data_IF_340665516067
#
_entry.id   IF_340665516067
#
_cell.length_a   1.000
_cell.length_b   1.000
_cell.length_c   1.000
_cell.angle_alpha   90.00
_cell.angle_beta   90.00
_cell.angle_gamma   90.00
#
_symmetry.space_group_name_H-M   'P 1'
#
loop_
_entity.id
_entity.type
_entity.pdbx_description
1 polymer ?
#
# COMPACT_ATOMS: atom_id res chain seq x y z
N UNK A 1 13.02 20.57 10.55
CA UNK A 1 13.98 19.87 10.01
C UNK A 1 14.63 18.10 11.46
N UNK A 2 15.22 18.73 12.42
CA UNK A 2 15.55 17.91 13.39
C UNK A 2 14.03 17.42 13.71
N UNK A 3 13.25 17.99 13.88
CA UNK A 3 12.32 16.90 14.87
C UNK A 3 11.06 16.37 13.94
N UNK A 4 10.79 16.40 12.64
CA UNK A 4 10.38 15.36 11.66
C UNK A 4 11.33 14.46 11.70
N UNK A 5 12.96 14.22 11.43
CA UNK A 5 13.77 13.25 11.44
C UNK A 5 13.35 12.49 12.88
N UNK A 6 13.74 13.49 13.67
CA UNK A 6 13.06 11.89 14.75
C UNK A 6 12.39 11.09 15.02
N UNK A 7 11.11 12.07 14.64
CA UNK A 7 9.62 11.20 14.63
C UNK A 7 9.67 10.12 13.67
N UNK A 8 10.45 10.12 12.52
CA UNK A 8 10.45 8.92 11.72
C UNK A 8 11.23 8.18 12.17
N UNK A 9 12.84 8.39 13.05
CA UNK A 9 13.37 7.39 13.32
C UNK A 9 13.25 6.43 14.64
N UNK A 10 12.07 7.60 15.25
CA UNK A 10 11.26 6.97 16.64
C UNK A 10 10.48 5.54 15.63
N UNK A 11 9.23 6.12 14.97
CA UNK A 11 8.20 4.91 13.56
C UNK A 11 9.35 4.08 13.37
N UNK A 12 10.85 3.98 13.04
CA UNK A 12 11.22 2.85 12.36
C UNK A 12 12.29 2.32 13.21
N UNK A 13 12.28 2.59 14.63
CA UNK A 13 12.86 2.02 15.77
C UNK A 13 11.98 1.34 16.17
N UNK A 14 10.77 1.49 16.31
CA UNK A 14 9.45 0.98 16.90
C UNK A 14 9.30 -0.42 15.85
N UNK A 15 9.15 -0.13 14.74
CA UNK A 15 9.05 -1.42 13.56
C UNK A 15 10.20 -2.28 13.70
N UNK A 16 11.36 -2.04 13.72
CA UNK A 16 12.28 -3.17 14.24
C UNK A 16 12.45 -3.42 15.11
N UNK A 17 11.69 -3.05 16.13
CA UNK A 17 11.48 -4.08 17.69
C UNK A 17 9.89 -4.58 17.32
N UNK A 18 8.90 -4.27 16.84
CA UNK A 18 7.84 -5.12 17.19
C UNK A 18 7.94 -6.41 15.53
N UNK A 19 8.66 -5.78 14.85
CA UNK A 19 9.24 -6.61 13.35
C UNK A 19 7.98 -7.38 12.67
N UNK A 20 6.99 -6.34 12.88
CA UNK A 20 5.70 -6.94 11.93
C UNK A 20 5.22 -7.62 10.84
N UNK A 21 4.71 -9.18 10.59
CA UNK A 21 5.17 -9.84 9.38
C UNK A 21 3.66 -8.87 8.65
N UNK A 22 2.77 -8.51 8.92
CA UNK A 22 1.79 -8.03 8.09
C UNK A 22 1.35 -6.28 8.88
N UNK A 23 1.89 -5.17 7.96
CA UNK A 23 0.93 -4.29 8.13
C UNK A 23 -0.32 -3.76 7.35
N UNK A 24 -0.98 -3.81 8.37
CA UNK A 24 -2.64 -3.11 8.00
C UNK A 24 -2.63 -1.57 7.72
N UNK A 25 -3.30 -1.02 7.22
CA UNK A 25 -3.81 0.57 7.07
C UNK A 25 -4.82 0.88 6.33
N UNK A 26 -5.30 2.44 5.89
CA UNK A 26 -6.52 2.08 5.39
C UNK A 26 -5.78 3.64 4.65
N UNK A 27 -6.12 3.26 3.15
CA UNK A 27 -5.34 3.61 1.98
C UNK A 27 -3.85 4.69 2.47
N UNK A 28 -3.08 3.76 3.51
CA UNK A 28 -1.92 3.84 3.59
C UNK A 28 -1.11 4.01 2.25
N UNK A 29 -1.41 2.79 1.16
CA UNK A 29 -0.33 3.02 -0.26
C UNK A 29 -1.18 4.17 -1.59
N UNK A 30 -2.30 4.94 -1.32
CA UNK A 30 -2.76 5.91 -1.72
C UNK A 30 -2.33 7.16 -1.22
N UNK A 31 -1.48 7.18 0.21
CA UNK A 31 -1.42 8.37 0.80
C UNK A 31 -0.18 8.23 1.57
N UNK A 32 0.09 7.47 2.51
CA UNK A 32 1.13 7.60 3.63
C UNK A 32 2.46 6.82 3.18
N UNK A 33 2.39 6.02 2.79
CA UNK A 33 3.44 5.46 2.09
C UNK A 33 4.44 6.63 1.22
N UNK A 34 3.43 6.53 0.28
CA UNK A 34 4.05 7.85 -0.91
C UNK A 34 4.55 9.11 -0.16
N UNK A 35 4.05 9.69 1.35
CA UNK A 35 4.29 10.68 2.24
C UNK A 35 5.55 10.30 2.47
N UNK A 36 5.67 9.12 3.58
CA UNK A 36 6.85 8.42 4.35
C UNK A 36 8.44 8.57 3.59
N UNK A 37 7.79 7.63 2.48
CA UNK A 37 8.97 7.85 1.12
C UNK A 37 9.54 8.90 0.97
N UNK A 38 8.83 9.97 0.23
CA UNK A 38 8.87 11.89 0.03
C UNK A 38 9.97 11.84 1.13
N UNK A 39 9.30 12.09 1.92
CA UNK A 39 10.08 12.65 3.54
C UNK A 39 11.29 11.67 3.81
N UNK A 40 11.33 10.91 4.08
CA UNK A 40 12.74 9.80 4.13
C UNK A 40 13.60 10.37 3.44
N UNK A 41 13.00 10.76 1.96
CA UNK A 41 14.33 10.77 0.62
C UNK A 41 14.86 12.15 1.14
N UNK A 42 13.64 12.98 0.98
CA UNK A 42 14.35 14.42 1.32
C UNK A 42 15.49 14.48 2.09
N UNK A 43 14.77 13.49 3.41
CA UNK A 43 15.81 13.83 4.89
C UNK A 43 16.76 13.02 4.64
N UNK A 44 17.20 12.77 3.76
CA UNK A 44 18.48 11.65 3.40
C UNK A 44 18.81 10.44 4.78
N UNK A 45 17.08 9.44 4.82
CA UNK A 45 17.56 8.87 5.92
C UNK A 45 16.42 7.52 5.51
N UNK A 46 16.30 7.24 4.32
CA UNK A 46 15.38 6.21 3.46
C UNK A 46 16.01 4.92 3.83
N UNK A 47 17.73 5.04 3.11
CA UNK A 47 18.20 4.07 3.16
C UNK A 47 18.48 3.36 5.19
N UNK A 48 18.72 4.49 5.69
CA UNK A 48 18.79 3.95 7.03
C UNK A 48 16.89 3.53 7.57
N UNK A 49 15.96 3.98 7.18
CA UNK A 49 14.66 3.76 7.65
C UNK A 49 14.26 2.33 7.18
N UNK A 50 14.92 1.98 5.65
CA UNK A 50 14.67 0.50 4.93
C UNK A 50 15.68 -0.54 5.89
N UNK A 51 16.97 -0.04 6.26
CA UNK A 51 17.86 -1.01 7.30
C UNK A 51 17.34 -1.68 8.22
N UNK A 52 16.28 -0.54 9.10
CA UNK A 52 15.80 -0.78 10.51
C UNK A 52 14.39 -1.80 10.30
N UNK A 53 13.58 -1.56 9.21
CA UNK A 53 12.21 -2.27 8.94
C UNK A 53 12.56 -3.57 8.37
N UNK A 54 13.44 -3.47 8.17
CA UNK A 54 13.86 -4.80 6.69
C UNK A 54 14.18 -6.01 7.75
N UNK A 55 13.51 -7.07 7.63
CA UNK A 55 13.92 -8.29 7.84
C UNK A 55 15.31 -8.78 7.59
N UNK A 56 15.50 -8.51 6.36
CA UNK A 56 16.98 -8.84 5.69
C UNK A 56 18.24 -7.64 5.94
N UNK A 57 18.73 -8.33 7.10
CA UNK A 57 19.70 -7.17 7.85
C UNK A 57 21.01 -7.42 7.06
N UNK A 58 21.03 -8.03 6.63
CA UNK A 58 22.51 -8.30 5.25
C UNK A 58 22.44 -7.53 4.00
N UNK A 59 21.52 -6.72 3.60
CA UNK A 59 21.39 -6.13 2.93
C UNK A 59 21.27 -4.82 2.45
N UNK A 60 22.66 -4.39 3.09
CA UNK A 60 22.62 -2.69 2.72
C UNK A 60 22.13 -2.46 1.13
N UNK A 61 21.25 -1.71 1.50
CA UNK A 61 20.64 -0.32 -0.21
C UNK A 61 20.79 0.56 -0.06
N UNK A 62 21.15 1.30 -0.90
CA UNK A 62 21.60 2.51 -1.30
C UNK A 62 19.75 3.12 -1.64
N UNK A 63 19.95 4.28 -1.21
CA UNK A 63 18.51 4.90 -1.67
C UNK A 63 18.05 4.68 -3.12
N UNK A 64 19.13 5.39 -4.12
CA UNK A 64 18.47 4.58 -4.96
C UNK A 64 18.00 2.81 -5.46
N UNK A 65 19.01 2.20 -4.71
CA UNK A 65 18.58 0.60 -5.21
C UNK A 65 17.46 0.45 -4.61
N UNK A 66 16.90 1.52 -3.64
CA UNK A 66 15.66 1.14 -2.73
C UNK A 66 14.43 1.77 -3.41
N UNK A 67 14.92 3.02 -4.41
CA UNK A 67 13.41 3.60 -4.87
C UNK A 67 13.05 2.75 -6.18
N UNK A 68 14.33 2.53 -6.67
CA UNK A 68 13.99 0.90 -8.25
C UNK A 68 13.39 -0.39 -7.62
N UNK A 69 13.77 -0.86 -6.44
CA UNK A 69 13.57 -2.27 -6.13
C UNK A 69 12.38 -2.72 -5.30
N UNK A 70 12.49 -1.70 -3.95
CA UNK A 70 11.49 -1.80 -3.10
C UNK A 70 10.48 -0.70 -3.09
N UNK A 71 10.48 0.42 -3.82
CA UNK A 71 9.32 1.47 -3.86
C UNK A 71 8.69 1.18 -4.64
N UNK A 72 7.28 0.92 -4.91
CA UNK A 72 6.17 0.78 -6.32
C UNK A 72 5.77 2.66 -6.36
N UNK A 73 5.71 2.76 -6.95
CA UNK A 73 5.10 4.12 -7.41
C UNK A 73 4.71 4.92 -8.34
N UNK A 74 4.24 4.22 -9.25
CA UNK A 74 3.44 4.63 -10.68
C UNK A 74 4.38 5.31 -11.37
N UNK A 75 3.77 5.76 -12.47
CA UNK A 75 4.46 6.88 -13.56
C UNK A 75 4.14 8.06 -13.20
N UNK A 76 4.56 8.58 -12.04
CA UNK A 76 5.26 10.12 -11.81
C UNK A 76 6.14 9.92 -11.19
N UNK A 77 7.55 11.24 -11.86
CA UNK A 77 8.88 11.42 -11.45
C UNK A 77 8.97 10.96 -9.98
N UNK A 78 10.29 10.64 -9.38
CA UNK A 78 10.84 10.86 -8.29
C UNK A 78 10.73 12.30 -8.06
N UNK A 79 10.06 12.80 -7.26
CA UNK A 79 10.76 14.16 -6.44
C UNK A 79 10.63 15.52 -7.16
N UNK A 80 9.73 15.83 -7.64
CA UNK A 80 9.44 17.37 -8.09
C UNK A 80 9.06 17.35 -6.99
N UNK A 81 8.83 18.65 -6.24
CA UNK A 81 8.10 19.48 -5.40
C UNK A 81 6.49 19.41 -5.35
N UNK A 82 5.73 18.72 -6.41
CA UNK A 82 4.87 19.07 -6.26
C UNK A 82 3.95 18.19 -5.98
N UNK A 83 4.06 17.16 -5.19
CA UNK A 83 2.88 16.22 -4.19
C UNK A 83 1.98 17.51 -3.74
N UNK A 84 2.37 17.92 -3.15
CA UNK A 84 1.52 18.83 -1.99
C UNK A 84 1.47 20.74 -2.84
N UNK A 85 1.76 20.70 -4.05
CA UNK A 85 1.28 22.41 -5.11
C UNK A 85 0.15 21.78 -5.69
N UNK A 86 -1.19 21.93 -5.09
CA UNK A 86 -2.33 22.35 -5.52
C UNK A 86 -2.64 23.69 -4.91
N UNK A 87 -1.84 24.73 -4.70
CA UNK A 87 -2.01 25.78 -5.29
C UNK A 87 -1.23 26.71 -7.08
N UNK A 88 -2.31 27.56 -7.20
CA UNK A 88 -1.58 28.15 -8.22
C UNK A 88 -0.15 28.53 -8.55
N UNK A 89 -0.08 28.38 -9.82
CA UNK A 89 1.25 28.72 -10.48
C UNK A 89 2.35 28.34 -9.93
N UNK A 90 3.07 27.03 -10.61
CA UNK A 90 4.59 27.31 -10.90
C UNK A 90 4.72 27.08 -12.28
N UNK A 91 5.84 28.25 -12.78
CA UNK A 91 6.56 28.24 -14.27
C UNK A 91 7.33 26.98 -14.79
N UNK A 92 7.15 26.61 -15.63
CA UNK A 92 7.91 25.74 -16.44
C UNK A 92 9.41 26.07 -16.35
N UNK A 93 10.03 25.53 -15.60
CA UNK A 93 11.76 25.11 -16.04
C UNK A 93 12.42 23.92 -15.02
N UNK A 94 13.19 23.10 -15.33
CA UNK A 94 14.13 22.66 -17.02
C UNK A 94 13.91 21.46 -17.00
N UNK A 95 13.81 21.80 -18.12
CA UNK A 95 14.18 20.57 -18.94
C UNK A 95 15.41 19.68 -19.06
N UNK A 96 15.45 18.24 -17.89
CA UNK A 96 16.69 17.56 -18.21
C UNK A 96 17.72 17.40 -17.36
N UNK A 97 16.45 16.19 -16.68
CA UNK A 97 16.86 15.76 -15.66
C UNK A 97 16.56 13.80 -16.13
N UNK A 98 17.72 12.95 -16.39
CA UNK A 98 17.32 11.65 -17.16
C UNK A 98 16.50 10.84 -15.74
N UNK A 99 15.77 10.18 -16.68
CA UNK A 99 14.38 9.32 -15.85
C UNK A 99 15.39 8.25 -15.21
N UNK A 100 14.97 8.20 -14.02
CA UNK A 100 15.70 6.76 -13.08
C UNK A 100 14.30 6.21 -12.90
N UNK A 101 14.20 4.74 -13.51
CA UNK A 101 13.52 3.55 -13.30
C UNK A 101 13.24 3.37 -12.12
N UNK A 102 11.66 3.98 -11.58
CA UNK A 102 11.34 3.09 -10.63
C UNK A 102 10.31 1.89 -10.60
N UNK A 103 9.86 1.03 -9.70
CA UNK A 103 8.74 0.15 -10.12
C UNK A 103 7.15 0.77 -10.15
N UNK A 104 6.98 0.69 -11.03
CA UNK A 104 5.02 0.97 -11.28
C UNK A 104 4.65 0.51 -10.03
N UNK A 105 3.43 1.79 -9.96
CA UNK A 105 2.55 1.06 -8.61
C UNK A 105 1.70 -0.29 -9.31
N UNK A 106 1.08 -0.90 -7.98
CA UNK A 106 -0.04 -1.59 -8.45
C UNK A 106 -0.93 -1.05 -8.69
N UNK A 107 -2.17 -1.74 -9.51
CA UNK A 107 -3.26 -1.21 -10.49
C UNK A 107 -4.10 -2.36 -9.30
N UNK A 108 -4.56 -2.56 -8.61
CA UNK A 108 -5.39 -3.91 -7.64
C UNK A 108 -6.89 -3.50 -8.36
N UNK A 109 -7.09 -4.69 -9.22
CA UNK A 109 -8.50 -4.75 -9.88
C UNK A 109 -9.47 -5.03 -8.66
N UNK A 110 -10.49 -3.97 -9.34
CA UNK A 110 -11.73 -4.72 -8.42
C UNK A 110 -13.17 -4.49 -9.25
N UNK A 111 -13.90 -5.33 -8.84
CA UNK A 111 -15.01 -5.39 -9.94
C UNK A 111 -15.21 -5.73 -11.06
N UNK A 112 -15.95 -5.53 -12.08
CA UNK A 112 -16.18 -5.92 -13.32
C UNK A 112 -15.71 -4.80 -14.49
N UNK A 113 -15.46 -3.48 -14.16
CA UNK A 113 -15.75 -2.63 -14.69
C UNK A 113 -14.50 -1.79 -14.84
N UNK A 114 -13.08 -2.71 -14.81
CA UNK A 114 -11.68 -1.96 -15.03
C UNK A 114 -11.50 -0.83 -13.82
N UNK A 115 -12.30 -1.15 -12.81
CA UNK A 115 -12.15 -0.34 -11.40
C UNK A 115 -11.01 -0.99 -11.14
N UNK A 116 -10.05 0.18 -10.95
CA UNK A 116 -8.67 0.22 -10.45
C UNK A 116 -8.23 0.61 -8.99
N UNK A 117 -7.69 0.73 -8.28
CA UNK A 117 -6.95 1.31 -7.04
C UNK A 117 -5.32 0.96 -7.37
N UNK A 118 -5.04 2.22 -7.50
CA UNK A 118 -3.38 2.81 -7.67
C UNK A 118 -2.73 2.75 -6.47
N UNK A 119 -1.81 1.64 -6.34
CA UNK A 119 -1.33 1.07 -4.67
C UNK A 119 0.31 1.72 -4.84
N UNK A 120 0.62 2.45 -4.41
CA UNK A 120 2.10 2.92 -4.54
C UNK A 120 2.38 2.22 -2.99
N UNK A 121 3.54 1.97 -2.29
CA UNK A 121 4.11 1.48 -1.15
C UNK A 121 5.05 0.80 -1.44
N UNK A 122 6.21 1.32 -0.02
CA UNK A 122 7.85 0.37 0.13
C UNK A 122 7.07 -1.03 0.70
N UNK A 123 8.06 -1.48 -0.01
CA UNK A 123 8.18 -3.06 -0.02
C UNK A 123 9.04 -3.48 0.92
N UNK A 124 8.84 -3.90 2.16
CA UNK A 124 9.81 -3.99 3.18
C UNK A 124 9.57 -5.91 3.08
N UNK A 125 11.45 -6.33 2.96
CA UNK A 125 11.49 -7.65 3.24
C UNK A 125 10.96 -8.25 4.44
N UNK A 126 10.31 -9.54 4.62
CA UNK A 126 9.58 -10.08 5.84
C UNK A 126 7.79 -9.15 6.02
N UNK A 127 7.74 -8.10 5.01
CA UNK A 127 6.36 -7.31 5.85
C UNK A 127 5.56 -8.04 4.68
N UNK A 128 4.62 -7.80 4.81
CA UNK A 128 3.31 -7.78 4.04
C UNK A 128 2.63 -6.41 4.06
N UNK A 129 2.53 -5.45 3.66
CA UNK A 129 1.29 -4.23 3.38
C UNK A 129 0.06 -5.00 2.60
N UNK A 130 -0.97 -4.52 3.62
CA UNK A 130 -2.11 -4.71 3.17
C UNK A 130 -3.14 -3.62 3.24
N UNK A 131 -3.33 -2.89 2.53
CA UNK A 131 -4.54 -1.75 2.37
C UNK A 131 -5.87 -2.28 2.49
N UNK A 132 -7.01 -1.63 3.60
CA UNK A 132 -7.69 -2.60 4.12
C UNK A 132 -8.75 -1.35 3.09
N UNK A 133 -8.21 -0.61 3.04
CA UNK A 133 -9.92 0.06 2.03
C UNK A 133 -9.18 -0.46 0.53
N UNK A 134 -8.43 -0.80 0.10
CA UNK A 134 -8.09 -2.11 -0.84
C UNK A 134 -9.01 -3.07 -1.38
N UNK A 135 -8.50 -3.25 0.27
CA UNK A 135 -9.47 -4.63 0.40
C UNK A 135 -10.49 -4.25 -0.09
N UNK A 136 -11.53 -3.70 1.07
CA UNK A 136 -13.10 -3.40 0.95
C UNK A 136 -12.97 -3.03 -0.17
N UNK A 137 -12.61 -2.50 -1.17
CA UNK A 137 -13.18 -2.22 -2.44
C UNK A 137 -12.98 -3.10 -3.14
N UNK A 138 -12.95 -4.82 -3.00
CA UNK A 138 -12.43 -5.63 -3.55
C UNK A 138 -13.83 -6.79 -3.05
N UNK A 139 -13.92 -6.24 -1.73
CA UNK A 139 -15.41 -6.71 -1.33
C UNK A 139 -16.13 -6.13 -1.57
N UNK A 140 -16.74 -5.01 -1.71
CA UNK A 140 -17.64 -4.04 -2.15
C UNK A 140 -17.67 -3.02 -3.26
N UNK A 141 -17.17 -3.50 -4.41
CA UNK A 141 -17.16 -2.81 -5.62
C UNK A 141 -17.94 -1.70 -6.11
N UNK A 142 -18.94 -1.99 -5.74
CA UNK A 142 -20.21 -0.86 -6.33
C UNK A 142 -19.96 0.37 -4.82
N UNK A 143 -19.30 0.22 -4.00
CA UNK A 143 -19.23 1.43 -2.88
C UNK A 143 -19.16 2.36 -3.82
N UNK A 144 -19.93 3.25 -3.69
CA UNK A 144 -19.81 4.74 -3.78
C UNK A 144 -19.27 5.96 -3.08
N UNK A 145 -18.58 4.82 -2.02
CA UNK A 145 -17.64 6.01 -0.77
C UNK A 145 -16.59 5.30 -0.64
N UNK A 146 -15.63 5.52 -0.35
CA UNK A 146 -14.17 5.21 0.10
C UNK A 146 -13.71 6.02 1.51
N UNK A 147 -14.34 5.81 2.36
CA UNK A 147 -13.28 6.45 3.37
C UNK A 147 -13.56 5.51 4.36
N UNK A 148 -13.06 6.05 5.31
CA UNK A 148 -12.93 5.00 6.78
C UNK A 148 -14.39 4.54 7.20
N UNK A 149 -14.59 6.18 7.82
CA UNK A 149 -16.10 6.64 8.29
C UNK A 149 -17.33 6.08 7.69
N UNK A 150 -17.22 5.69 6.23
CA UNK A 150 -18.70 5.37 5.52
C UNK A 150 -18.45 3.88 5.87
N UNK A 151 -17.11 3.03 5.61
CA UNK A 151 -17.00 1.91 5.87
C UNK A 151 -17.65 1.20 7.69
N UNK A 152 -16.94 1.98 8.31
CA UNK A 152 -17.25 1.88 10.07
C UNK A 152 -18.47 1.77 9.90
N UNK A 153 -19.62 3.13 9.62
CA UNK A 153 -21.18 3.08 9.62
C UNK A 153 -21.58 2.21 8.84
N UNK A 154 -21.07 1.62 7.85
CA UNK A 154 -21.83 0.35 7.01
C UNK A 154 -21.67 -1.09 7.77
N UNK A 155 -20.47 -1.07 8.87
CA UNK A 155 -20.80 -2.17 9.51
C UNK A 155 -20.97 -2.31 10.89
N UNK A 156 -21.61 -0.97 11.05
CA UNK A 156 -22.25 -0.57 12.54
C UNK A 156 -21.32 -0.38 13.32
N UNK A 157 -19.91 -0.29 13.40
CA UNK A 157 -19.12 0.00 14.34
C UNK A 157 -19.07 1.29 14.38
N UNK A 158 -18.74 1.89 15.92
CA UNK A 158 -18.55 2.97 16.26
C UNK A 158 -17.67 4.07 15.16
N UNK A 159 -18.20 5.20 15.06
CA UNK A 159 -17.69 6.38 14.50
C UNK A 159 -16.34 6.57 14.52
N UNK A 160 -15.38 7.14 13.87
CA UNK A 160 -14.32 7.70 13.77
C UNK A 160 -14.37 9.39 14.70
N UNK A 161 -13.33 9.33 15.91
CA UNK A 161 -13.36 10.86 16.24
C UNK A 161 -13.42 11.97 15.20
N UNK A 162 -13.83 12.88 15.03
CA UNK A 162 -13.64 13.92 13.67
C UNK A 162 -13.03 14.71 14.11
N UNK A 163 -11.54 14.92 13.67
CA UNK A 163 -10.93 16.11 13.83
C UNK A 163 -10.54 16.82 12.01
N UNK A 164 -10.95 17.65 12.34
CA UNK A 164 -11.01 18.88 10.74
C UNK A 164 -9.42 18.61 10.75
N UNK A 165 -9.07 18.69 9.40
CA UNK A 165 -7.69 19.44 9.21
C UNK A 165 -7.59 20.81 9.47
N UNK A 166 -8.14 21.52 9.14
CA UNK A 166 -7.68 23.22 9.62
C UNK A 166 -7.57 22.89 11.49
N UNK A 167 -8.54 22.39 12.14
CA UNK A 167 -8.55 21.79 13.47
C UNK A 167 -6.74 21.14 14.07
N UNK A 168 -6.51 20.13 13.12
CA UNK A 168 -5.60 19.91 13.25
C UNK A 168 -4.50 20.32 12.83
N UNK A 169 -4.11 21.18 11.56
CA UNK A 169 -2.98 22.39 11.60
C UNK A 169 -2.72 23.51 12.77
N UNK A 170 -4.22 23.94 13.22
CA UNK A 170 -4.03 24.33 14.19
C UNK A 170 -3.21 24.27 15.56
N UNK A 171 -4.02 23.36 15.76
CA UNK A 171 -3.41 22.56 17.18
C UNK A 171 -1.82 22.63 17.21
N UNK A 172 -1.47 21.71 16.04
CA UNK A 172 0.01 21.30 16.05
C UNK A 172 0.85 22.96 15.62
N UNK A 173 0.48 23.72 15.28
CA UNK A 173 0.88 25.37 15.00
C UNK A 173 1.30 25.68 16.51
N UNK A 174 0.32 25.70 17.25
CA UNK A 174 0.20 26.06 18.60
C UNK A 174 1.42 25.38 19.41
N UNK A 175 1.53 23.81 19.06
CA UNK A 175 2.62 22.94 19.77
C UNK A 175 3.72 23.43 19.64
N UNK A 176 3.71 23.94 18.29
CA UNK A 176 5.49 24.52 17.73
C UNK A 176 5.93 25.54 18.60
N UNK A 177 5.34 26.45 19.09
CA UNK A 177 5.58 27.87 19.15
C UNK A 177 5.67 27.35 21.00
N UNK A 178 5.13 27.49 22.01
CA UNK A 178 5.26 27.39 23.06
C UNK A 178 4.54 26.34 23.85
N UNK A 179 5.01 25.40 24.94
CA UNK A 179 4.45 24.09 25.33
C UNK A 179 4.26 24.95 26.68
N UNK A 180 2.84 25.13 26.53
CA UNK A 180 1.48 24.85 27.68
C UNK A 180 0.86 23.89 27.85
N UNK A 181 -0.33 24.32 29.32
CA UNK A 181 -1.53 23.13 28.88
C UNK A 181 -2.01 22.79 27.84
N UNK A 182 -2.66 23.49 27.69
CA UNK A 182 -3.53 23.73 26.65
C UNK A 182 -2.97 23.58 24.92
N UNK A 183 -1.60 23.91 25.09
CA UNK A 183 -0.84 22.72 23.64
C UNK A 183 -1.11 21.16 24.16
N UNK A 184 -0.61 20.73 25.13
CA UNK A 184 -0.13 19.37 25.28
C UNK A 184 -1.45 18.81 25.38
N UNK A 185 -2.89 18.93 25.84
CA UNK A 185 -3.86 18.73 25.37
C UNK A 185 -4.35 18.77 24.04
N UNK A 186 -3.88 19.44 23.38
CA UNK A 186 -4.62 19.64 22.01
C UNK A 186 -3.79 18.45 21.10
N UNK A 187 -2.04 18.08 21.76
CA UNK A 187 -1.60 16.99 21.26
C UNK A 187 -1.92 16.08 21.73
N UNK A 188 -2.60 15.50 22.85
CA UNK A 188 -2.93 13.90 23.09
C UNK A 188 -4.52 14.22 22.13
N UNK A 189 -5.00 15.14 21.92
CA UNK A 189 -6.29 15.06 21.21
C UNK A 189 -6.08 14.05 19.78
N UNK A 190 -5.22 15.03 19.22
CA UNK A 190 -4.33 15.05 18.11
C UNK A 190 -3.69 13.09 17.93
N UNK A 191 -3.19 12.27 18.93
CA UNK A 191 -2.52 11.38 19.50
C UNK A 191 -3.76 10.66 19.71
N UNK A 192 -4.95 10.87 20.10
CA UNK A 192 -6.01 10.08 20.61
C UNK A 192 -6.89 9.62 19.43
N UNK A 193 -6.91 10.90 18.40
CA UNK A 193 -7.52 10.42 16.87
C UNK A 193 -6.89 9.24 16.10
N UNK A 194 -5.28 9.34 15.97
CA UNK A 194 -4.82 8.88 15.50
C UNK A 194 -4.54 7.43 15.88
N UNK A 195 -4.79 7.22 17.21
CA UNK A 195 -5.08 6.03 17.63
C UNK A 195 -6.29 5.18 17.38
N UNK A 196 -7.27 5.97 17.76
CA UNK A 196 -8.56 5.58 17.39
C UNK A 196 -8.84 5.28 15.45
N UNK A 197 -8.22 6.13 14.90
CA UNK A 197 -8.52 5.31 13.51
C UNK A 197 -7.43 3.92 13.15
N UNK A 198 -6.49 4.10 13.70
CA UNK A 198 -5.64 2.93 13.45
C UNK A 198 -6.85 1.51 14.26
N UNK A 199 -6.88 1.72 15.11
CA UNK A 199 -7.63 0.83 15.98
C UNK A 199 -9.33 0.26 14.71
N UNK A 200 -9.84 1.22 14.60
CA UNK A 200 -11.16 1.15 13.69
C UNK A 200 -10.32 0.17 12.19
N UNK A 201 -9.40 1.07 11.35
CA UNK A 201 -8.49 0.24 10.36
C UNK A 201 -8.49 -1.44 10.72
N UNK A 202 -8.19 -1.70 11.65
CA UNK A 202 -7.67 -2.81 12.44
C UNK A 202 -9.02 -3.83 12.65
N UNK A 203 -10.15 -3.07 13.34
CA UNK A 203 -11.65 -3.65 13.58
C UNK A 203 -12.23 -4.02 12.28
N UNK A 204 -11.89 -3.31 11.53
CA UNK A 204 -12.60 -3.80 10.13
C UNK A 204 -11.35 -4.77 9.47
N UNK A 205 -10.48 -4.85 9.05
CA UNK A 205 -10.01 -5.81 8.83
C UNK A 205 -10.19 -7.45 9.39
N UNK A 206 -10.55 -7.42 10.64
CA UNK A 206 -10.67 -8.70 11.68
C UNK A 206 -12.29 -8.55 11.14
N UNK A 207 -13.17 -7.85 11.19
CA UNK A 207 -15.09 -7.66 10.89
C UNK A 207 -15.27 -8.30 9.37
N UNK A 208 -14.37 -8.10 8.49
CA UNK A 208 -14.86 -8.63 6.93
C UNK A 208 -13.26 -9.84 6.90
N UNK A 209 -12.77 -10.49 7.96
CA UNK A 209 -11.75 -11.82 7.70
C UNK A 209 -10.65 -11.32 6.70
N UNK A 210 -10.34 -10.54 6.35
CA UNK A 210 -9.61 -9.77 5.31
C UNK A 210 -8.41 -10.69 5.30
N UNK A 211 -7.63 -10.86 6.41
CA UNK A 211 -6.66 -11.55 6.12
C UNK A 211 -6.41 -13.13 5.92
N UNK A 212 -7.96 -14.04 6.74
CA UNK A 212 -8.36 -15.06 6.70
C UNK A 212 -8.06 -15.72 5.33
N UNK A 213 -9.22 -14.72 4.61
CA UNK A 213 -9.65 -15.02 3.51
C UNK A 213 -8.91 -15.14 2.51
N UNK A 214 -7.81 -14.17 2.92
CA UNK A 214 -6.47 -13.78 1.95
C UNK A 214 -5.52 -15.55 1.91
N UNK A 215 -5.80 -15.94 3.63
CA UNK A 215 -4.28 -17.04 3.31
C UNK A 215 -5.20 -18.12 2.72
N UNK A 216 -6.74 -18.23 2.85
CA UNK A 216 -6.79 -19.44 2.28
C UNK A 216 -7.08 -19.55 0.85
N UNK A 217 -7.12 -18.24 0.25
CA UNK A 217 -6.88 -18.37 -1.19
C UNK A 217 -5.56 -18.61 -1.37
N UNK A 218 -5.07 -18.27 -1.07
CA UNK A 218 -2.96 -17.85 -0.70
C UNK A 218 -2.90 -19.91 -0.69
N UNK A 219 -3.43 -20.27 0.27
CA UNK A 219 -3.07 -21.79 0.45
C UNK A 219 -3.34 -22.91 -0.91
N UNK A 220 -5.06 -22.30 -1.07
CA UNK A 220 -5.62 -22.99 -2.48
C UNK A 220 -4.76 -22.60 -3.39
N UNK A 221 -4.67 -21.67 -3.93
CA UNK A 221 -3.56 -21.11 -5.20
C UNK A 221 -2.33 -20.97 -5.61
N UNK A 222 -1.64 -21.88 -4.25
CA UNK A 222 0.30 -21.95 -4.57
C UNK A 222 0.52 -20.22 -4.83
N UNK A 223 -0.08 -19.30 -4.08
CA UNK A 223 0.84 -18.29 -4.18
C UNK A 223 1.11 -17.48 -2.73
N UNK A 224 1.50 -16.07 -3.10
CA UNK A 224 2.04 -15.77 -1.66
C UNK A 224 1.05 -14.81 -1.08
N UNK A 225 1.02 -14.62 0.15
CA UNK A 225 -0.01 -13.42 0.77
C UNK A 225 0.17 -12.20 0.35
N UNK A 226 0.97 -11.67 -0.19
CA UNK A 226 1.32 -10.44 -1.25
C UNK A 226 0.33 -10.90 -2.22
N UNK A 227 0.41 -11.47 -3.07
CA UNK A 227 0.16 -11.83 -4.43
C UNK A 227 -1.64 -11.79 -4.51
N UNK A 228 -2.17 -12.42 -3.38
CA UNK A 228 -3.89 -12.16 -2.91
C UNK A 228 -4.21 -10.87 -2.81
N UNK A 229 -3.37 -9.85 -1.90
CA UNK A 229 -4.18 -8.87 -2.16
C UNK A 229 -3.70 -7.93 -3.53
N UNK A 230 -2.78 -8.05 -3.70
CA UNK A 230 -2.17 -7.11 -4.77
C UNK A 230 -2.26 -7.31 -6.48
N UNK A 231 -2.56 -8.73 -6.93
CA UNK A 231 -2.70 -9.55 -8.27
C UNK A 231 -3.96 -10.05 -8.18
N UNK A 232 -4.35 -9.91 -9.38
CA UNK A 232 -5.99 -10.23 -9.73
C UNK A 232 -6.27 -11.62 -9.90
N UNK A 233 -7.70 -11.70 -9.97
CA UNK A 233 -7.78 -13.56 -9.84
C UNK A 233 -7.27 -14.68 -11.05
N UNK A 234 -6.86 -13.71 -11.98
CA UNK A 234 -6.56 -14.76 -13.29
C UNK A 234 -5.19 -15.39 -13.10
N UNK A 235 -4.36 -14.48 -11.88
CA UNK A 235 -3.03 -14.90 -11.41
C UNK A 235 -3.20 -16.79 -10.53
N UNK A 236 -4.37 -16.05 -9.57
CA UNK A 236 -4.13 -17.39 -8.28
C UNK A 236 -4.76 -18.52 -9.59
N UNK A 237 -6.18 -18.28 -10.61
CA UNK A 237 -6.42 -19.67 -11.03
C UNK A 237 -4.83 -19.70 -11.84
N UNK A 238 -4.44 -19.11 -12.68
CA UNK A 238 -3.17 -19.64 -13.55
C UNK A 238 -2.43 -20.49 -12.23
N UNK A 239 -1.86 -20.56 -11.09
CA UNK A 239 -1.20 -20.98 -10.66
C UNK A 239 -1.98 -22.32 -10.22
N UNK A 240 -2.90 -21.81 -9.53
CA UNK A 240 -3.83 -23.33 -9.13
C UNK A 240 -3.77 -24.28 -10.51
N UNK A 241 -4.26 -24.11 -11.80
CA UNK A 241 -3.92 -24.87 -12.71
C UNK A 241 -2.85 -25.05 -13.61
N UNK A 242 -1.62 -24.07 -12.91
CA UNK A 242 -0.21 -25.16 -13.26
C UNK A 242 -0.16 -26.21 -11.91
N UNK A 243 -0.35 -26.06 -11.29
CA UNK A 243 -0.74 -27.18 -10.03
C UNK A 243 -1.19 -28.25 -10.77
N UNK A 244 -2.27 -28.30 -11.06
CA UNK A 244 -3.37 -29.22 -11.45
C UNK A 244 -2.63 -30.11 -12.51
N UNK A 245 -1.81 -28.98 -13.46
CA UNK A 245 -1.99 -29.83 -14.59
C UNK A 245 -0.61 -30.63 -14.35
N UNK A 246 0.55 -29.63 -13.52
CA UNK A 246 1.74 -30.99 -12.92
C UNK A 246 1.55 -31.89 -12.50
N UNK A 247 0.53 -32.27 -11.70
CA UNK A 247 0.11 -33.72 -10.95
C UNK A 247 -0.68 -34.30 -11.97
N UNK A 248 -1.21 -33.99 -13.10
CA UNK A 248 -1.71 -35.15 -14.32
C UNK A 248 -0.50 -34.87 -15.25
N UNK A 249 0.89 -34.77 -15.48
CA UNK A 249 1.59 -34.66 -16.16
C UNK A 249 1.59 -33.90 -17.66
N UNK A 250 0.47 -32.74 -17.63
CA UNK A 250 0.52 -32.16 -18.47
C UNK A 250 1.00 -30.67 -18.47
N UNK A 251 1.82 -30.61 -19.78
CA UNK A 251 2.55 -29.45 -19.88
C UNK A 251 1.81 -28.09 -20.06
N UNK A 252 1.75 -26.68 -18.98
CA UNK A 252 0.79 -25.95 -19.21
C UNK A 252 1.89 -25.20 -19.56
N UNK A 253 1.22 -24.13 -20.46
CA UNK A 253 1.67 -22.58 -20.99
C UNK A 253 1.00 -21.57 -20.64
N UNK A 254 1.59 -20.54 -20.09
CA UNK A 254 0.90 -19.23 -19.65
C UNK A 254 0.99 -18.32 -21.38
N UNK A 255 1.39 -18.80 -22.51
CA UNK A 255 1.32 -17.49 -23.74
C UNK A 255 0.08 -16.96 -23.55
N UNK A 256 -0.64 -15.90 -23.82
CA UNK A 256 -1.39 -15.32 -24.40
C UNK A 256 -1.05 -15.70 -26.35
N UNK A 257 -2.70 -16.32 -26.53
CA UNK A 257 -2.57 -15.74 -27.98
C UNK A 257 -2.56 -14.65 -28.33
N UNK A 258 -1.53 -14.36 -29.15
CA UNK A 258 -1.44 -12.96 -30.14
C UNK A 258 -3.17 -12.94 -30.96
N UNK A 259 -3.67 -14.40 -31.29
CA UNK A 259 -4.67 -14.48 -31.66
C UNK A 259 -6.32 -14.26 -31.05
N UNK A 260 -6.70 -13.50 -31.29
CA UNK A 260 -8.73 -13.37 -31.05
C UNK A 260 -8.57 -14.68 -32.08
N UNK A 261 -9.41 -15.65 -31.61
CA UNK A 261 -9.70 -16.83 -32.74
C UNK A 261 -10.97 -16.63 -32.50
N UNK A 262 -11.17 -15.76 -33.45
CA UNK A 262 -12.83 -15.56 -34.41
C UNK A 262 -13.35 -17.34 -34.86
N UNK A 263 -12.70 -18.46 -34.77
CA UNK A 263 -13.38 -19.72 -34.83
C UNK A 263 -13.75 -20.50 -33.71
N UNK A 264 -15.18 -21.35 -34.26
CA UNK A 264 -15.53 -22.76 -32.69
C UNK A 264 -14.06 -23.22 -32.58
N UNK A 265 -14.00 -23.49 -31.13
CA UNK A 265 -12.74 -24.55 -30.56
C UNK A 265 -13.50 -25.72 -30.83
N UNK A 266 -13.18 -26.58 -31.81
CA UNK A 266 -13.25 -27.80 -32.01
C UNK A 266 -11.62 -28.76 -31.31
N UNK A 267 -11.74 -29.20 -30.33
CA UNK A 267 -11.20 -30.08 -29.05
C UNK A 267 -9.53 -30.27 -30.03
N UNK A 268 -9.18 -30.51 -29.17
CA UNK A 268 -6.71 -30.80 -28.93
C UNK A 268 -6.49 -29.61 -28.42
N UNK A 269 -6.24 -29.19 -27.09
CA UNK A 269 -5.50 -28.77 -26.80
C UNK A 269 -4.95 -29.39 -24.95
N UNK A 270 -4.96 -30.83 -25.27
CA UNK A 270 -4.07 -31.27 -24.04
C UNK A 270 -3.54 -32.56 -25.42
N UNK A 271 -1.97 -32.32 -25.15
CA UNK A 271 -1.54 -33.48 -25.52
C UNK A 271 -0.43 -34.29 -24.18
N UNK A 272 -0.91 -35.80 -23.58
CA UNK A 272 -0.36 -36.13 -22.80
C UNK A 272 1.10 -36.64 -23.43
N UNK A 273 1.98 -36.67 -22.59
CA UNK A 273 3.44 -37.47 -22.86
C UNK A 273 3.20 -38.74 -22.67
#
# INVERSE_FOLDING_TARGET
>A
MRESDQSLKGICSMLEIFAPDIQLGFNDSGYDWPFIVEKATKLKVLDWMVQQMSANLHKTANIQSILIWNYFSGTEKPLSSGFFHRDQWAKKTDRNFRRTEGRESINIKFGTNNLNFESSFLKLPGCVPIDVCASLLQLFPRSERRSLKYFLEDCGLDSKADLPISKLWKYYSEARGRISDSSTENMHEIANYCTIDALRCQELAVRHNIINDYREVASIAYITLFDTHYYAIRTKVSNLLGAEAWTQDILFSMKTSDQKASGSFREHMFSRQ
#
